data_IF_253938559962
#
_entry.id   IF_253938559962
#
_cell.length_a   1.000
_cell.length_b   1.000
_cell.length_c   1.000
_cell.angle_alpha   90.00
_cell.angle_beta   90.00
_cell.angle_gamma   90.00
#
_symmetry.space_group_name_H-M   'P 1'
#
loop_
_entity.id
_entity.type
_entity.pdbx_description
1 polymer ?
#
# COMPACT_ATOMS: atom_id res chain seq x y z
N UNK A 1 23.75 9.78 8.48
CA UNK A 1 22.08 8.91 8.43
C UNK A 1 22.16 7.88 7.39
N UNK A 2 21.98 6.95 7.30
CA UNK A 2 22.11 5.86 6.50
C UNK A 2 20.56 5.50 6.02
N UNK A 3 20.03 4.85 4.65
CA UNK A 3 18.45 5.04 4.65
C UNK A 3 18.41 3.53 4.31
N UNK A 4 17.51 2.76 3.78
CA UNK A 4 17.08 1.64 3.71
C UNK A 4 15.75 1.56 2.78
N UNK A 5 15.78 1.29 2.33
CA UNK A 5 14.62 1.12 1.27
C UNK A 5 14.10 -0.40 1.59
N UNK A 6 12.82 -0.06 1.94
CA UNK A 6 11.93 -1.98 2.24
C UNK A 6 10.60 -1.89 1.28
N UNK A 7 10.75 -3.00 0.41
CA UNK A 7 10.06 -3.14 -0.56
C UNK A 7 9.49 -4.49 -0.13
N UNK A 8 7.91 -4.25 0.23
CA UNK A 8 6.88 -5.23 0.88
C UNK A 8 6.31 -6.14 -0.81
N UNK A 9 5.93 -7.64 -1.01
CA UNK A 9 5.80 -7.89 -1.83
C UNK A 9 4.10 -8.15 -1.91
N UNK A 10 3.21 -8.22 -3.27
CA UNK A 10 1.93 -8.19 -3.05
C UNK A 10 1.28 -8.83 -2.52
N UNK A 11 2.02 -10.21 -2.44
CA UNK A 11 1.26 -11.09 -1.68
C UNK A 11 1.49 -10.86 0.28
N UNK A 12 2.50 -10.18 0.76
CA UNK A 12 2.84 -9.84 2.10
C UNK A 12 1.90 -9.38 2.70
N UNK A 13 1.08 -8.81 1.64
CA UNK A 13 -0.10 -7.67 2.46
C UNK A 13 -1.67 -8.72 2.08
N UNK A 14 -1.72 -10.30 2.24
CA UNK A 14 -3.12 -10.89 2.07
C UNK A 14 -3.50 -10.45 1.16
N UNK A 15 -4.93 -11.03 1.07
CA UNK A 15 -5.70 -11.03 0.16
C UNK A 15 -7.37 -10.08 0.36
N UNK A 16 -7.60 -10.15 1.77
CA UNK A 16 -8.52 -9.20 2.25
C UNK A 16 -7.76 -7.96 3.31
N UNK A 17 -9.29 -7.10 3.20
CA UNK A 17 -8.75 -6.25 4.54
C UNK A 17 -8.67 -6.22 5.87
N UNK A 18 -8.97 -7.56 6.26
CA UNK A 18 -8.47 -8.44 7.82
C UNK A 18 -7.25 -9.01 7.80
N UNK A 19 -6.80 -9.93 6.96
CA UNK A 19 -4.63 -9.93 6.86
C UNK A 19 -4.25 -8.97 6.44
N UNK A 20 -4.77 -8.19 6.01
CA UNK A 20 -3.68 -6.89 5.05
C UNK A 20 -3.66 -5.91 6.62
N UNK A 21 -4.21 -5.95 7.71
CA UNK A 21 -4.23 -5.39 8.98
C UNK A 21 -3.28 -6.51 9.62
N UNK A 22 -3.65 -7.79 9.56
CA UNK A 22 -2.64 -8.43 10.21
C UNK A 22 -1.62 -8.66 10.19
N UNK A 23 -1.46 -8.86 8.86
CA UNK A 23 0.66 -8.97 8.17
C UNK A 23 1.12 -7.67 8.62
N UNK A 24 0.17 -6.44 8.26
CA UNK A 24 1.20 -5.24 8.28
C UNK A 24 1.73 -4.96 10.51
N UNK A 25 0.66 -5.16 10.83
CA UNK A 25 0.33 -5.29 12.33
C UNK A 25 1.66 -6.55 12.84
N UNK A 26 2.18 -7.22 12.14
CA UNK A 26 2.87 -8.08 12.08
C UNK A 26 4.25 -7.73 11.72
N UNK A 27 4.83 -6.75 10.93
CA UNK A 27 5.68 -6.42 10.11
C UNK A 27 5.62 -4.95 10.97
N UNK A 28 5.00 -4.14 11.45
CA UNK A 28 5.00 -2.88 11.83
C UNK A 28 6.57 -3.26 13.08
N UNK A 29 6.66 -3.96 13.96
CA UNK A 29 7.32 -3.75 15.17
C UNK A 29 8.94 -3.84 14.06
N UNK A 30 9.07 -4.70 13.38
CA UNK A 30 10.49 -4.75 12.65
C UNK A 30 11.00 -3.93 12.25
N UNK A 31 9.99 -2.83 11.46
CA UNK A 31 10.36 -1.80 10.88
C UNK A 31 10.66 -0.60 11.68
N UNK A 32 9.86 -0.60 12.89
CA UNK A 32 10.02 0.72 13.44
C UNK A 32 11.65 0.11 14.59
N UNK A 33 11.80 -0.90 14.93
CA UNK A 33 13.20 -1.52 15.44
C UNK A 33 14.53 -0.66 14.60
N UNK A 34 13.89 -0.90 12.76
CA UNK A 34 15.19 -0.43 12.31
C UNK A 34 15.26 1.29 12.29
N UNK A 35 14.20 1.85 12.67
CA UNK A 35 14.44 3.56 12.92
C UNK A 35 14.92 3.64 13.86
N UNK A 36 14.57 2.67 15.29
CA UNK A 36 15.13 3.10 16.53
C UNK A 36 17.16 2.69 16.04
N UNK A 37 17.19 1.97 15.68
CA UNK A 37 18.97 1.64 15.24
C UNK A 37 19.40 3.09 14.60
N UNK A 38 18.76 4.33 13.95
CA UNK A 38 18.96 5.23 13.49
C UNK A 38 19.27 5.12 12.06
N UNK A 39 18.74 4.17 10.91
CA UNK A 39 18.57 4.32 9.85
C UNK A 39 16.83 4.92 9.44
N UNK A 40 16.84 6.03 8.25
CA UNK A 40 16.03 6.47 7.52
C UNK A 40 15.10 5.13 6.76
N UNK A 41 14.19 5.26 7.13
CA UNK A 41 13.54 4.02 6.15
C UNK A 41 12.24 4.95 4.98
N UNK A 42 12.43 4.22 3.64
CA UNK A 42 11.72 4.41 2.63
C UNK A 42 10.86 2.80 2.38
N UNK A 43 9.34 2.98 2.18
CA UNK A 43 8.93 1.79 2.02
C UNK A 43 8.14 1.92 0.87
N UNK A 44 8.09 0.76 -0.09
CA UNK A 44 7.22 0.41 -1.22
C UNK A 44 6.49 -1.00 -0.75
N UNK A 45 5.42 -0.91 -1.76
CA UNK A 45 4.90 -1.86 -1.67
C UNK A 45 4.45 -2.62 -3.08
N UNK A 46 3.63 -4.11 -3.41
CA UNK A 46 3.07 -4.29 -4.09
C UNK A 46 1.65 -4.24 -3.69
N UNK A 47 0.72 -4.16 -4.55
CA UNK A 47 -0.90 -4.31 -4.44
C UNK A 47 -1.75 -5.48 -5.23
N UNK A 48 -1.15 -5.83 -5.95
CA UNK A 48 -1.95 -6.70 -7.04
C UNK A 48 -3.22 -7.73 -6.31
N UNK A 49 -3.48 -8.02 -5.00
CA UNK A 49 -4.28 -8.39 -4.19
C UNK A 49 -5.41 -7.46 -4.48
N UNK A 50 -4.94 -6.58 -3.56
CA UNK A 50 -5.77 -4.89 -3.49
C UNK A 50 -6.41 -4.22 -4.68
N UNK A 51 -5.23 -4.23 -5.38
CA UNK A 51 -5.97 -3.50 -6.92
C UNK A 51 -7.14 -4.79 -7.44
N UNK A 52 -6.90 -5.63 -8.02
CA UNK A 52 -7.80 -7.00 -8.41
C UNK A 52 -9.23 -6.70 -7.24
N UNK A 53 -9.06 -6.65 -5.98
CA UNK A 53 -10.24 -6.71 -5.29
C UNK A 53 -11.24 -5.85 -5.51
N UNK A 54 -10.22 -4.39 -5.98
CA UNK A 54 -10.67 -2.97 -6.07
C UNK A 54 -11.33 -2.83 -7.47
N UNK A 55 -10.91 -3.15 -8.49
CA UNK A 55 -11.13 -2.81 -10.30
C UNK A 55 -12.14 -4.47 -10.05
N UNK A 56 -12.56 -5.87 -9.26
CA UNK A 56 -13.68 -6.29 -9.33
C UNK A 56 -14.87 -6.03 -8.66
N UNK A 57 -14.77 -5.19 -7.48
CA UNK A 57 -15.92 -4.50 -7.03
C UNK A 57 -16.87 -3.57 -7.55
N UNK A 58 -15.45 -2.62 -8.23
CA UNK A 58 -16.33 -1.34 -8.90
C UNK A 58 -16.93 -1.89 -9.97
N UNK A 59 -16.48 -2.44 -10.81
CA UNK A 59 -16.78 -3.10 -12.17
C UNK A 59 -18.06 -4.04 -12.25
N UNK A 60 -18.11 -5.06 -10.95
CA UNK A 60 -19.33 -5.70 -10.54
C UNK A 60 -20.49 -4.63 -10.60
N UNK A 61 -19.98 -3.31 -9.41
CA UNK A 61 -21.34 -2.31 -9.00
C UNK A 61 -21.99 -1.66 -10.91
N UNK A 62 -21.04 -1.32 -11.49
CA UNK A 62 -21.68 -0.74 -12.66
C UNK A 62 -21.75 -1.57 -13.69
N UNK A 63 -21.99 -2.87 -13.81
CA UNK A 63 -22.22 -3.93 -14.31
C UNK A 63 -23.78 -3.68 -13.53
N UNK A 64 -24.40 -3.58 -12.51
CA UNK A 64 -25.47 -4.07 -11.66
C UNK A 64 -26.44 -2.78 -11.87
N UNK A 65 -25.85 -1.77 -11.93
CA UNK A 65 -26.16 -0.38 -11.92
C UNK A 65 -25.43 0.63 -12.92
N UNK A 66 -26.22 1.13 -14.03
CA UNK A 66 -25.86 1.95 -14.87
C UNK A 66 -25.62 3.46 -14.56
N UNK A 67 -25.45 3.53 -13.34
CA UNK A 67 -25.99 4.95 -12.91
C UNK A 67 -23.83 4.88 -11.84
N UNK A 68 -23.71 3.75 -11.74
CA UNK A 68 -22.12 3.98 -11.23
C UNK A 68 -21.06 3.85 -12.49
N UNK A 69 -20.16 4.68 -12.33
CA UNK A 69 -19.51 4.96 -13.68
C UNK A 69 -18.21 3.30 -13.60
N UNK A 70 -17.92 2.85 -14.59
CA UNK A 70 -16.48 2.30 -14.87
C UNK A 70 -15.34 3.05 -14.39
N UNK A 71 -14.67 2.39 -13.30
CA UNK A 71 -13.45 3.24 -12.79
C UNK A 71 -12.29 2.08 -13.62
N UNK A 72 -11.54 2.92 -14.65
CA UNK A 72 -10.10 1.89 -15.21
C UNK A 72 -8.99 1.80 -13.91
N UNK A 73 -8.20 0.58 -14.60
CA UNK A 73 -6.66 0.30 -13.44
C UNK A 73 -5.82 1.08 -13.02
N UNK A 74 -6.06 2.22 -13.85
CA UNK A 74 -5.05 3.53 -13.39
C UNK A 74 -5.72 4.22 -11.81
N UNK A 75 -6.75 4.42 -11.65
CA UNK A 75 -7.59 4.88 -10.79
C UNK A 75 -7.98 3.75 -9.36
N UNK A 76 -8.13 2.79 -10.12
CA UNK A 76 -8.09 1.84 -8.89
C UNK A 76 -6.38 1.64 -7.90
N UNK A 77 -5.67 1.43 -9.29
CA UNK A 77 -4.32 1.36 -8.49
C UNK A 77 -3.52 2.91 -7.44
N UNK A 78 -4.40 3.94 -7.80
CA UNK A 78 -4.40 5.00 -7.01
C UNK A 78 -5.17 5.19 -5.71
N UNK A 79 -6.33 4.14 -5.85
CA UNK A 79 -7.19 3.82 -4.58
C UNK A 79 -6.58 2.87 -4.00
N UNK A 80 -6.05 1.93 -4.46
CA UNK A 80 -5.24 0.81 -3.68
C UNK A 80 -3.87 1.34 -2.88
N UNK A 81 -3.23 2.22 -3.48
CA UNK A 81 -1.92 2.94 -2.65
C UNK A 81 -2.75 3.40 -1.76
N UNK A 82 -3.66 5.04 -1.35
CA UNK A 82 -4.38 5.08 -0.23
C UNK A 82 -4.83 4.37 0.52
N UNK A 83 -5.71 2.94 0.07
CA UNK A 83 -5.58 2.00 0.92
C UNK A 83 -5.12 1.50 1.55
N UNK A 84 -3.83 1.15 1.08
CA UNK A 84 -2.51 0.20 1.70
C UNK A 84 -1.51 1.28 2.69
N UNK A 85 -1.72 2.42 2.10
CA UNK A 85 -1.07 3.19 3.23
C UNK A 85 -1.39 3.67 4.03
N UNK A 86 -2.74 3.76 4.12
CA UNK A 86 -3.75 4.53 5.65
C UNK A 86 -3.61 3.33 6.42
N UNK A 87 -3.40 2.23 6.06
CA UNK A 87 -3.00 0.56 7.34
C UNK A 87 -1.73 0.65 7.26
N UNK A 88 -0.52 0.82 6.81
CA UNK A 88 0.85 0.99 6.97
C UNK A 88 1.17 2.30 7.79
N UNK A 89 0.80 3.02 7.68
CA UNK A 89 0.62 4.84 8.57
C UNK A 89 0.25 4.35 9.98
N UNK A 90 -1.01 4.07 9.95
CA UNK A 90 -1.60 3.77 11.38
C UNK A 90 -0.88 2.66 11.96
N UNK A 91 -0.02 1.45 11.85
CA UNK A 91 0.61 0.63 12.57
C UNK A 91 1.81 0.87 12.83
N UNK A 92 2.35 1.94 11.82
CA UNK A 92 3.86 2.63 12.10
C UNK A 92 4.02 3.66 12.85
N UNK A 93 2.73 4.41 13.06
CA UNK A 93 2.55 5.31 13.83
C UNK A 93 1.80 4.83 15.04
N UNK A 94 1.38 4.01 15.38
CA UNK A 94 0.89 3.60 16.69
C UNK A 94 2.20 2.56 17.08
N UNK A 95 3.18 1.94 16.08
CA UNK A 95 3.99 1.42 17.18
C UNK A 95 5.53 2.28 17.34
N UNK A 96 5.42 3.46 16.50
CA UNK A 96 6.33 4.45 17.11
C UNK A 96 6.02 5.14 18.44
N UNK A 97 4.71 5.19 18.57
CA UNK A 97 3.88 5.67 19.91
C UNK A 97 4.39 4.83 20.89
N UNK A 98 4.05 3.56 20.69
CA UNK A 98 4.33 2.65 21.82
C UNK A 98 5.92 3.05 22.34
N UNK A 99 6.64 3.46 21.52
CA UNK A 99 8.62 3.33 21.37
C UNK A 99 8.55 4.82 21.97
N UNK A 100 7.62 5.81 21.95
CA UNK A 100 7.33 7.33 22.62
C UNK A 100 8.80 7.63 21.17
N UNK A 101 8.32 7.06 20.01
CA UNK A 101 9.19 8.09 19.00
C UNK A 101 8.08 9.21 18.42
N UNK A 102 8.83 10.47 18.19
CA UNK A 102 7.84 11.59 17.87
C UNK A 102 7.68 11.50 16.20
N UNK A 103 8.47 10.69 15.55
CA UNK A 103 8.29 10.50 14.44
C UNK A 103 7.17 10.56 13.44
N UNK A 104 6.91 10.57 12.16
CA UNK A 104 5.93 11.02 11.55
C UNK A 104 5.44 9.79 10.27
N UNK A 105 4.43 9.66 9.56
CA UNK A 105 4.72 8.26 8.68
C UNK A 105 3.47 9.16 7.63
N UNK A 106 3.98 8.97 6.22
CA UNK A 106 3.24 9.64 4.98
C UNK A 106 3.19 9.30 4.05
N UNK A 107 1.88 8.28 3.65
CA UNK A 107 1.91 8.09 2.05
C UNK A 107 1.88 8.84 0.86
N UNK A 108 2.56 8.63 -0.11
CA UNK A 108 1.92 9.36 -1.60
C UNK A 108 2.04 9.05 -2.64
N UNK A 109 0.76 9.55 -3.34
CA UNK A 109 0.52 8.65 -4.08
C UNK A 109 1.65 8.80 -5.17
N UNK A 110 2.13 7.76 -5.91
CA UNK A 110 3.16 7.70 -6.81
C UNK A 110 2.74 7.49 -8.08
N UNK A 111 2.73 8.21 -8.81
CA UNK A 111 2.96 7.61 -10.52
C UNK A 111 4.45 7.15 -10.89
N UNK A 112 4.43 6.09 -12.10
CA UNK A 112 5.40 5.57 -12.29
C UNK A 112 5.32 5.86 -13.92
N UNK A 113 6.53 6.51 -14.26
CA UNK A 113 6.74 6.75 -15.98
C UNK A 113 6.75 5.25 -16.85
N UNK A 114 5.93 4.84 -17.82
CA UNK A 114 6.53 3.80 -17.88
C UNK A 114 6.49 3.62 -20.20
N UNK A 115 7.50 2.86 -20.69
CA UNK A 115 7.39 2.83 -22.06
C UNK A 115 6.16 3.05 -22.52
N UNK A 116 5.67 3.83 -23.51
CA UNK A 116 3.91 3.40 -24.28
C UNK A 116 4.11 2.59 -25.21
N UNK A 117 5.41 1.71 -25.71
CA UNK A 117 5.53 0.40 -26.50
C UNK A 117 5.88 -1.02 -25.99
N UNK A 118 5.87 -0.68 -24.38
CA UNK A 118 6.32 -1.96 -24.02
C UNK A 118 5.38 -3.11 -24.30
N UNK A 119 6.23 -4.38 -24.65
CA UNK A 119 5.51 -5.63 -24.65
C UNK A 119 4.61 -6.14 -23.76
N UNK A 120 4.77 -5.43 -22.39
CA UNK A 120 3.36 -6.09 -21.39
C UNK A 120 1.98 -5.64 -22.09
N UNK A 121 1.74 -4.38 -23.00
CA UNK A 121 0.88 -3.64 -23.57
C UNK A 121 0.17 -4.52 -24.50
N UNK A 122 0.71 -5.85 -25.06
CA UNK A 122 0.08 -6.27 -26.19
C UNK A 122 -0.50 -8.01 -26.07
#
# INVERSE_FOLDING_TARGET
MKRIVIALGGNALGDNPKEQLAQINQAAPAMVEIIKLGYEIIISHGNGPQVGMLEKAINMAANLDSSIPHVQLPECTAMSQGYIGYHLQNALLRELRKQEMVWQVATIITQVEVVADDPAFK
#
